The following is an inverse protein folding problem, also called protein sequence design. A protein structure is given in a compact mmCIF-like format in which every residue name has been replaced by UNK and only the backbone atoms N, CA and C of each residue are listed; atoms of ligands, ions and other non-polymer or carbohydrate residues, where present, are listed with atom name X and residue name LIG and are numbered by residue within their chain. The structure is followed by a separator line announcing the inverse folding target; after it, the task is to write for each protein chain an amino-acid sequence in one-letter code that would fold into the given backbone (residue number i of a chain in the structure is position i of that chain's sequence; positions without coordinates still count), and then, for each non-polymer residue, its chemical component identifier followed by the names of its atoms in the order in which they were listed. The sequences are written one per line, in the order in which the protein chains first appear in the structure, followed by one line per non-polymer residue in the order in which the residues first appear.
data_IF_794677097800
#
_entry.id   IF_794677097800
#
_cell.length_a   1.000
_cell.length_b   1.000
_cell.length_c   1.000
_cell.angle_alpha   90.00
_cell.angle_beta   90.00
_cell.angle_gamma   90.00
#
_symmetry.space_group_name_H-M   'P 1'
#
loop_
_entity.id
_entity.type
_entity.pdbx_description
1 polymer ?
#
# COMPACT_ATOMS: atom_id res chain seq x y z
N UNK A 1 1.85 22.65 -3.25
CA UNK A 1 1.09 22.09 -3.83
C UNK A 1 -0.35 21.34 -3.89
N UNK A 2 -0.72 21.52 -2.62
CA UNK A 2 -1.70 21.44 -2.20
C UNK A 2 -2.79 20.45 -2.08
N UNK A 3 -2.34 18.90 -2.21
CA UNK A 3 -1.99 17.80 -2.37
C UNK A 3 -3.24 17.02 -1.02
N UNK A 4 -4.81 16.79 -1.33
CA UNK A 4 -5.51 15.97 -0.36
C UNK A 4 -5.41 14.31 -0.72
N UNK A 5 -4.09 13.93 -1.43
CA UNK A 5 -4.18 12.09 -1.71
C UNK A 5 -2.60 12.67 -1.78
N UNK A 6 -2.08 11.81 -1.38
CA UNK A 6 -0.73 11.30 -1.35
C UNK A 6 -0.11 9.64 -1.44
N UNK A 7 0.17 9.38 -2.58
CA UNK A 7 0.29 8.16 -3.09
C UNK A 7 2.00 8.03 -2.93
N UNK A 8 2.15 6.61 -2.16
CA UNK A 8 3.76 6.36 -1.94
C UNK A 8 4.05 5.32 -2.68
N UNK A 9 4.56 5.06 -4.11
CA UNK A 9 5.44 3.72 -4.83
C UNK A 9 6.50 3.35 -3.72
N UNK A 10 6.41 2.30 -2.86
CA UNK A 10 7.20 1.50 -2.55
C UNK A 10 8.36 1.39 -3.47
N UNK A 11 8.41 0.85 -5.13
CA UNK A 11 8.82 0.42 -5.77
C UNK A 11 10.09 1.80 -6.18
N UNK A 12 11.38 1.52 -5.85
CA UNK A 12 12.21 2.00 -6.99
C UNK A 12 12.34 2.36 -8.16
N UNK A 13 12.18 3.29 -9.07
CA UNK A 13 12.15 3.30 -10.21
C UNK A 13 13.79 3.28 -10.83
N UNK A 14 14.76 3.44 -10.43
CA UNK A 14 16.26 2.90 -10.82
C UNK A 14 16.58 1.91 -11.01
N UNK A 15 16.20 0.82 -9.85
CA UNK A 15 16.62 -0.32 -9.51
C UNK A 15 15.23 -1.60 -9.35
N UNK A 16 14.04 -1.02 -9.38
CA UNK A 16 12.80 -2.06 -9.20
C UNK A 16 12.97 -2.84 -7.80
N UNK A 17 13.77 -2.32 -7.14
CA UNK A 17 13.64 -2.39 -5.47
C UNK A 17 11.85 -2.38 -5.05
N UNK A 18 11.62 -3.17 -4.32
CA UNK A 18 10.47 -3.31 -3.35
C UNK A 18 10.77 -3.07 -1.75
N UNK A 19 9.85 -1.93 -1.46
CA UNK A 19 10.00 -1.79 0.18
C UNK A 19 8.84 -0.98 0.44
N UNK A 20 8.16 -2.21 1.29
CA UNK A 20 6.27 -1.40 2.10
C UNK A 20 7.54 -0.46 3.35
N UNK A 21 8.28 -0.67 4.24
CA UNK A 21 8.56 0.05 5.03
C UNK A 21 8.63 2.05 4.33
N UNK A 22 8.63 1.72 3.19
CA UNK A 22 9.17 3.38 2.46
C UNK A 22 7.78 3.94 2.81
N UNK A 23 6.73 3.36 2.69
CA UNK A 23 5.07 4.41 3.10
C UNK A 23 4.95 4.48 4.67
N UNK A 24 5.69 3.31 5.57
CA UNK A 24 6.05 3.69 6.73
C UNK A 24 6.45 4.80 7.04
N UNK A 25 7.89 4.58 6.69
CA UNK A 25 8.82 5.94 7.34
C UNK A 25 8.41 7.61 6.56
N UNK A 26 7.61 7.42 5.64
CA UNK A 26 6.96 8.90 4.76
C UNK A 26 5.58 8.78 5.09
N UNK A 27 4.59 7.85 6.17
CA UNK A 27 3.30 8.89 6.65
C UNK A 27 3.97 9.55 7.76
N UNK A 28 5.21 9.49 8.38
CA UNK A 28 4.77 9.99 9.78
C UNK A 28 5.46 11.45 9.36
N UNK A 29 5.92 11.76 7.68
CA UNK A 29 5.78 13.00 7.31
C UNK A 29 4.64 13.47 6.95
N UNK A 30 3.73 12.99 6.64
CA UNK A 30 2.44 13.64 6.00
C UNK A 30 1.49 13.47 7.14
N UNK A 31 1.02 14.79 7.34
CA UNK A 31 -0.27 14.94 8.10
C UNK A 31 -1.54 14.11 8.19
N UNK A 32 -2.15 13.68 9.20
CA UNK A 32 -3.40 13.05 9.57
C UNK A 32 -4.54 13.09 8.25
N UNK A 33 -4.52 14.55 8.16
CA UNK A 33 -6.07 15.21 7.31
C UNK A 33 -5.67 15.13 5.60
N UNK A 34 -4.53 14.25 5.57
CA UNK A 34 -4.34 13.62 3.91
C UNK A 34 -4.18 12.27 4.06
N UNK A 35 -5.15 12.19 2.54
CA UNK A 35 -5.19 10.77 2.05
C UNK A 35 -3.68 10.07 1.88
N UNK A 36 -3.30 8.58 2.67
CA UNK A 36 -2.23 8.30 2.31
C UNK A 36 -2.38 7.06 2.24
N UNK A 37 -2.25 6.57 0.70
CA UNK A 37 -1.85 5.75 -0.12
C UNK A 37 -0.86 4.92 -0.03
N UNK A 38 -0.97 3.73 0.00
CA UNK A 38 0.49 2.52 0.28
C UNK A 38 0.54 1.68 -1.72
N UNK A 39 1.41 1.97 -2.39
CA UNK A 39 1.78 1.38 -3.48
C UNK A 39 2.80 0.42 -3.96
N UNK A 40 2.31 -0.60 -4.92
CA UNK A 40 3.76 -2.06 -4.81
C UNK A 40 3.84 -2.56 -3.67
N UNK A 41 4.61 -3.74 -3.91
CA UNK A 41 4.75 -4.46 -2.70
C UNK A 41 3.91 -5.50 -1.83
N UNK A 42 2.95 -5.01 -2.00
CA UNK A 42 1.37 -5.91 -1.03
C UNK A 42 1.16 -7.24 -1.75
N UNK A 43 1.04 -7.79 -1.11
CA UNK A 43 1.08 -9.29 -1.59
C UNK A 43 -0.02 -10.11 -0.62
N UNK A 44 0.09 -10.09 0.75
CA UNK A 44 -0.53 -10.76 1.96
C UNK A 44 -1.43 -10.03 2.10
N UNK A 45 -2.11 -10.49 3.42
CA UNK A 45 -3.34 -9.96 4.26
C UNK A 45 -2.48 -8.88 5.49
N UNK A 46 -1.32 -9.46 5.98
CA UNK A 46 -0.03 -9.42 6.91
C UNK A 46 0.47 -8.20 5.99
N UNK A 47 1.31 -7.78 4.92
CA UNK A 47 1.54 -6.67 4.36
C UNK A 47 0.47 -5.27 4.38
N UNK A 48 -1.16 -5.79 4.20
CA UNK A 48 -1.91 -5.00 4.62
C UNK A 48 -1.89 -4.46 5.91
N UNK A 49 -2.02 -5.92 6.83
CA UNK A 49 -2.54 -5.02 8.01
C UNK A 49 -1.28 -4.69 8.76
N UNK A 50 0.16 -4.30 8.33
CA UNK A 50 1.30 -3.71 8.74
C UNK A 50 1.05 -2.06 8.32
N UNK A 51 0.91 -2.08 7.31
CA UNK A 51 0.58 -0.83 6.73
C UNK A 51 -0.92 -0.36 7.30
N UNK A 52 -1.98 -0.54 7.54
CA UNK A 52 -3.46 -0.17 8.52
C UNK A 52 -2.64 -0.05 9.54
N UNK A 53 -1.87 -0.21 10.76
CA UNK A 53 -1.48 -0.55 12.02
C UNK A 53 -0.06 0.84 12.10
N UNK A 54 0.13 1.28 10.52
CA UNK A 54 0.79 2.74 10.19
C UNK A 54 0.50 3.44 10.36
N UNK A 55 -1.07 3.71 10.10
CA UNK A 55 -1.82 4.81 9.94
C UNK A 55 -2.23 4.96 7.84
N UNK A 56 -1.74 3.93 7.59
CA UNK A 56 -1.86 3.99 5.84
C UNK A 56 -3.53 3.80 5.50
N UNK A 57 -4.56 4.67 5.08
CA UNK A 57 -5.52 4.81 4.75
C UNK A 57 -5.93 3.72 3.99
N UNK A 58 -4.90 3.36 2.52
CA UNK A 58 -5.56 2.81 1.32
C UNK A 58 -4.37 2.16 1.01
N UNK A 59 -4.32 1.16 0.16
CA UNK A 59 -3.79 0.51 -0.44
C UNK A 59 -3.57 0.42 -1.91
N UNK A 60 -3.07 0.57 -2.90
CA UNK A 60 -3.53 -0.35 -4.21
C UNK A 60 -2.40 -1.05 -4.69
N UNK A 61 -3.41 -1.77 -5.21
CA UNK A 61 -2.78 -3.82 -5.28
C UNK A 61 -2.98 -4.46 -7.04
N UNK A 62 -2.13 -4.50 -8.00
CA UNK A 62 -1.97 -5.04 -9.23
C UNK A 62 -2.03 -5.94 -9.48
N UNK A 63 -0.34 -6.60 -8.97
CA UNK A 63 0.11 -7.51 -9.47
C UNK A 63 -0.41 -8.75 -9.07
N UNK A 64 -0.82 -8.69 -7.89
CA UNK A 64 -0.97 -9.76 -6.60
C UNK A 64 -2.37 -10.61 -7.47
N UNK A 65 -3.12 -9.02 -7.28
CA UNK A 65 -4.56 -9.11 -8.03
C UNK A 65 -4.76 -10.33 -9.55
N UNK A 66 -4.02 -9.28 -10.14
CA UNK A 66 -4.15 -9.93 -11.67
C UNK A 66 -3.43 -11.39 -12.03
N UNK A 67 -2.27 -12.09 -10.83
CA UNK A 67 -2.26 -13.21 -11.12
C UNK A 67 -2.91 -14.12 -9.96
N UNK A 68 -4.06 -13.76 -9.72
CA UNK A 68 -4.70 -14.34 -8.77
C UNK A 68 -5.47 -15.26 -9.69
N UNK A 69 -6.40 -16.57 -9.20
CA UNK A 69 -7.12 -17.40 -10.43
C UNK A 69 -8.36 -16.61 -9.56
N UNK A 70 -8.60 -16.41 -8.58
CA UNK A 70 -9.85 -16.27 -7.89
C UNK A 70 -9.76 -14.55 -7.17
N UNK A 71 -9.74 -13.89 -8.13
CA UNK A 71 -9.96 -12.39 -7.98
C UNK A 71 -10.35 -12.43 -6.41
N UNK A 72 -11.85 -12.36 -6.17
CA UNK A 72 -13.26 -11.91 -5.29
C UNK A 72 -12.64 -13.08 -4.11
N UNK A 73 -11.98 -13.83 -3.78
CA UNK A 73 -11.31 -14.47 -2.36
C UNK A 73 -10.37 -13.78 -2.74
N UNK A 74 -9.33 -13.29 -3.23
CA UNK A 74 -8.20 -12.70 -2.53
C UNK A 74 -8.47 -10.84 -2.63
N UNK A 75 -9.38 -10.11 -3.40
CA UNK A 75 -10.31 -9.13 -2.28
C UNK A 75 -10.76 -9.46 -0.85
N UNK A 76 -11.19 -10.68 -0.96
CA UNK A 76 -11.32 -10.18 0.25
C UNK A 76 -10.95 -10.58 1.32
N UNK A 77 -9.77 -11.95 0.73
CA UNK A 77 -8.75 -12.13 2.09
C UNK A 77 -8.16 -10.84 2.48
N UNK A 78 -8.10 -10.15 1.68
CA UNK A 78 -7.12 -8.56 1.68
C UNK A 78 -7.50 -7.48 2.41
N UNK A 79 -9.11 -7.74 2.28
CA UNK A 79 -10.13 -6.82 3.12
C UNK A 79 -10.48 -7.31 4.27
N UNK A 80 -10.33 -8.54 4.86
CA UNK A 80 -10.29 -8.66 6.26
C UNK A 80 -9.08 -8.47 7.27
N UNK A 81 -7.92 -7.87 6.65
CA UNK A 81 -6.53 -7.49 7.33
C UNK A 81 -6.89 -6.52 8.52
#
# INVERSE_FOLDING_TARGET
AGAQIIGVNNRNLADFTVDIENSIRLRRLVSDDIVFISESGIKTKEDVGRLKENDVDAVLIGETLMRSDDKKAMIAELKNA
#
